data_IF_342057967611
#
_entry.id   IF_342057967611
#
_cell.length_a   1.000
_cell.length_b   1.000
_cell.length_c   1.000
_cell.angle_alpha   90.00
_cell.angle_beta   90.00
_cell.angle_gamma   90.00
#
_symmetry.space_group_name_H-M   'P 1'
#
loop_
_entity.id
_entity.type
_entity.pdbx_description
1 polymer ?
#
# COMPACT_ATOMS: atom_id res chain seq x y z
N UNK A 1 20.60 -2.86 -3.56
CA UNK A 1 19.14 -2.74 -4.60
C UNK A 1 18.26 -3.26 -3.97
N UNK A 2 16.99 -2.85 -3.42
CA UNK A 2 15.47 -3.22 -3.05
C UNK A 2 15.74 -4.65 -3.14
N UNK A 3 15.34 -5.67 -2.56
CA UNK A 3 15.62 -7.24 -2.84
C UNK A 3 13.97 -7.35 -2.72
N UNK A 4 12.99 -7.16 -3.97
CA UNK A 4 11.32 -7.62 -3.74
C UNK A 4 11.36 -9.08 -4.26
N UNK A 5 10.68 -9.31 -3.39
CA UNK A 5 9.76 -11.14 -3.56
C UNK A 5 9.16 -10.85 -4.52
N UNK A 6 8.95 -12.47 -5.22
CA UNK A 6 7.71 -12.23 -6.35
C UNK A 6 6.67 -12.13 -6.03
N UNK A 7 5.88 -12.14 -4.97
CA UNK A 7 4.26 -11.84 -4.73
C UNK A 7 4.62 -9.85 -4.51
N UNK A 8 5.84 -9.26 -4.05
CA UNK A 8 5.40 -7.72 -4.03
C UNK A 8 5.90 -7.62 -5.65
N UNK A 9 6.74 -8.23 -6.52
CA UNK A 9 6.72 -7.45 -7.63
C UNK A 9 5.39 -7.98 -8.49
N UNK A 10 4.38 -8.79 -8.34
CA UNK A 10 3.48 -9.14 -8.76
C UNK A 10 2.34 -8.18 -8.55
N UNK A 11 2.34 -7.23 -7.06
CA UNK A 11 1.56 -6.41 -6.68
C UNK A 11 1.52 -4.76 -7.26
N UNK A 12 3.46 -4.66 -7.36
CA UNK A 12 3.74 -3.49 -7.69
C UNK A 12 3.10 -3.44 -9.61
N UNK A 13 3.42 -4.33 -9.81
CA UNK A 13 3.02 -4.47 -11.53
C UNK A 13 1.86 -4.28 -11.92
N UNK A 14 0.53 -4.46 -10.86
CA UNK A 14 -0.33 -4.24 -10.91
C UNK A 14 -1.05 -2.78 -10.91
N UNK A 15 -0.40 -2.28 -9.83
CA UNK A 15 -0.07 -0.68 -9.47
C UNK A 15 0.27 -0.50 -10.80
N UNK A 16 1.32 -0.10 -11.14
CA UNK A 16 2.17 -0.17 -12.39
C UNK A 16 1.10 0.26 -13.64
N UNK A 17 0.53 -0.79 -13.83
CA UNK A 17 0.10 -0.90 -15.20
C UNK A 17 -1.40 0.24 -15.32
N UNK A 18 -1.66 1.17 -14.35
CA UNK A 18 -2.77 2.04 -14.07
C UNK A 18 -2.31 3.34 -14.20
N UNK A 19 -0.61 3.09 -13.89
CA UNK A 19 -0.22 4.55 -14.13
C UNK A 19 0.38 5.64 -15.39
N UNK A 20 0.31 6.78 -15.67
CA UNK A 20 1.59 7.40 -16.75
C UNK A 20 2.27 7.72 -16.15
N UNK A 21 3.08 6.96 -17.67
CA UNK A 21 4.39 7.46 -17.27
C UNK A 21 4.72 8.53 -16.82
N UNK A 22 6.16 8.99 -15.88
CA UNK A 22 6.08 10.44 -15.51
C UNK A 22 7.47 11.03 -16.12
N UNK A 23 8.20 10.38 -16.40
CA UNK A 23 9.60 10.96 -16.69
C UNK A 23 9.27 10.24 -18.20
N UNK A 24 10.21 11.44 -19.26
CA UNK A 24 10.16 10.69 -20.24
C UNK A 24 11.78 11.16 -20.94
N UNK A 25 12.59 9.82 -21.41
CA UNK A 25 13.78 9.98 -21.88
C UNK A 25 13.95 10.17 -23.38
N UNK A 26 14.42 11.14 -23.65
CA UNK A 26 14.35 11.81 -25.19
C UNK A 26 15.83 11.10 -26.12
N UNK A 27 16.01 11.48 -27.50
CA UNK A 27 16.72 10.94 -27.88
C UNK A 27 18.10 11.22 -27.63
N UNK A 28 18.38 12.53 -26.90
CA UNK A 28 19.44 12.60 -26.17
C UNK A 28 20.07 12.11 -25.12
N UNK A 29 19.36 11.22 -24.66
CA UNK A 29 19.44 9.49 -23.65
C UNK A 29 19.17 10.14 -22.18
N UNK A 30 20.37 9.22 -21.57
CA UNK A 30 20.25 9.78 -19.98
C UNK A 30 21.05 10.34 -19.58
N UNK A 31 20.73 11.82 -19.63
CA UNK A 31 21.34 12.95 -18.74
C UNK A 31 21.31 13.01 -17.08
N UNK A 32 21.90 13.88 -16.65
CA UNK A 32 21.98 14.21 -15.11
C UNK A 32 20.64 14.51 -14.90
N UNK A 33 20.30 15.79 -15.60
CA UNK A 33 18.55 16.38 -15.13
C UNK A 33 17.97 15.33 -15.33
N UNK A 34 17.72 14.47 -16.21
CA UNK A 34 16.46 13.24 -16.30
C UNK A 34 16.99 12.15 -14.88
N UNK A 35 18.35 12.04 -14.39
CA UNK A 35 18.77 11.47 -13.42
C UNK A 35 18.41 12.01 -12.26
N UNK A 36 18.30 13.18 -11.80
CA UNK A 36 17.96 14.16 -10.94
C UNK A 36 16.15 14.13 -11.01
N UNK A 37 15.49 14.23 -11.60
CA UNK A 37 14.53 14.14 -11.98
C UNK A 37 13.79 12.65 -11.63
N UNK A 38 14.43 12.03 -11.87
CA UNK A 38 14.02 10.66 -11.40
C UNK A 38 14.25 10.15 -9.99
N UNK A 39 14.96 10.79 -9.89
CA UNK A 39 15.22 10.52 -7.81
C UNK A 39 14.03 11.38 -7.27
N UNK A 40 13.45 12.68 -7.53
CA UNK A 40 13.02 13.32 -6.74
C UNK A 40 11.04 12.52 -7.20
N UNK A 41 11.05 11.59 -8.66
CA UNK A 41 10.04 11.28 -8.51
C UNK A 41 9.53 9.93 -7.54
N UNK A 42 10.74 9.47 -7.53
CA UNK A 42 10.86 8.44 -6.89
C UNK A 42 10.82 8.39 -5.46
N UNK A 43 11.46 9.80 -4.79
CA UNK A 43 11.10 10.46 -3.68
C UNK A 43 9.51 10.90 -2.91
N UNK A 44 8.94 11.03 -4.84
CA UNK A 44 7.31 11.43 -4.15
C UNK A 44 6.55 10.06 -4.25
N UNK A 45 6.34 9.30 -5.39
CA UNK A 45 5.37 8.38 -5.97
C UNK A 45 6.06 6.91 -5.23
N UNK A 46 7.50 6.44 -5.10
CA UNK A 46 7.95 5.35 -4.50
C UNK A 46 7.84 4.20 -5.41
N UNK A 47 6.62 4.44 -6.73
CA UNK A 47 6.63 3.82 -8.14
C UNK A 47 6.51 4.87 -8.99
N UNK A 48 7.31 4.68 -10.37
CA UNK A 48 7.24 5.24 -11.09
C UNK A 48 7.13 4.98 -12.43
N UNK A 49 6.47 5.17 -13.61
CA UNK A 49 7.19 4.64 -15.06
C UNK A 49 8.09 5.36 -15.67
N UNK A 50 9.36 5.16 -16.39
CA UNK A 50 9.77 6.07 -17.50
C UNK A 50 9.54 5.45 -18.67
N UNK A 51 9.32 6.09 -19.88
CA UNK A 51 9.75 6.00 -20.93
C UNK A 51 10.52 6.72 -21.85
N UNK A 52 11.46 5.41 -22.34
CA UNK A 52 12.32 5.81 -23.14
C UNK A 52 12.26 5.50 -24.56
N UNK A 53 12.43 7.13 -25.24
CA UNK A 53 12.53 6.99 -26.56
C UNK A 53 13.64 6.46 -27.70
N UNK A 54 13.69 5.62 -28.38
CA UNK A 54 14.82 5.06 -29.12
C UNK A 54 14.14 3.52 -29.49
N UNK A 55 14.64 3.47 -30.32
CA UNK A 55 14.42 1.38 -30.53
C UNK A 55 15.68 0.33 -29.88
N UNK A 56 16.50 0.89 -29.68
CA UNK A 56 18.08 -0.10 -29.35
C UNK A 56 17.27 -0.61 -28.38
N UNK A 57 17.39 -1.92 -28.13
CA UNK A 57 17.24 -2.81 -26.92
C UNK A 57 18.26 -2.85 -25.85
N UNK A 58 19.43 -2.43 -26.65
CA UNK A 58 20.81 -2.75 -25.69
C UNK A 58 21.08 -1.87 -24.86
N UNK A 59 20.60 -0.44 -25.58
CA UNK A 59 20.74 0.73 -24.40
C UNK A 59 19.61 1.05 -23.60
N UNK A 60 18.90 0.15 -23.61
CA UNK A 60 17.58 0.43 -22.46
C UNK A 60 17.63 -0.24 -21.36
N UNK A 61 18.85 -1.92 -21.52
CA UNK A 61 19.01 -2.65 -20.76
C UNK A 61 19.98 -1.72 -19.61
N UNK A 62 20.94 -0.69 -20.49
CA UNK A 62 22.02 -0.38 -20.09
C UNK A 62 21.29 0.76 -19.29
N UNK A 63 20.75 1.55 -20.16
CA UNK A 63 19.71 2.72 -19.08
C UNK A 63 19.28 2.10 -17.71
N UNK A 64 18.62 0.95 -17.66
CA UNK A 64 18.18 0.73 -16.79
C UNK A 64 18.92 0.52 -15.65
N UNK A 65 19.84 -0.20 -15.74
CA UNK A 65 21.10 -0.55 -14.91
C UNK A 65 21.60 0.19 -14.52
N UNK A 66 21.89 1.58 -15.40
CA UNK A 66 22.76 2.47 -14.69
C UNK A 66 21.66 3.75 -13.85
N UNK A 67 20.46 3.84 -14.22
CA UNK A 67 19.38 4.30 -13.17
C UNK A 67 19.38 3.75 -11.52
N UNK A 68 18.72 2.34 -11.81
CA UNK A 68 19.15 1.22 -10.57
C UNK A 68 20.52 1.51 -9.89
N UNK A 69 21.53 1.77 -10.30
CA UNK A 69 22.86 1.92 -10.03
C UNK A 69 22.70 3.64 -9.18
N UNK A 70 22.28 4.33 -10.13
CA UNK A 70 22.69 5.73 -9.42
C UNK A 70 21.82 5.69 -8.36
N UNK A 71 20.43 5.92 -8.58
CA UNK A 71 19.12 5.95 -7.16
C UNK A 71 18.70 5.00 -6.45
N UNK A 72 19.22 3.71 -6.54
CA UNK A 72 18.79 2.69 -5.33
C UNK A 72 17.75 2.15 -5.84
N UNK A 73 17.27 2.12 -6.77
CA UNK A 73 15.98 1.79 -7.21
C UNK A 73 16.09 0.32 -7.47
N UNK A 74 15.05 -0.02 -7.67
CA UNK A 74 14.62 -1.62 -7.94
C UNK A 74 13.72 -1.87 -9.57
N UNK A 75 14.41 -2.43 -10.20
CA UNK A 75 13.56 -2.41 -11.22
C UNK A 75 12.33 -3.85 -11.39
N UNK A 76 11.27 -3.51 -11.38
CA UNK A 76 10.11 -4.58 -11.26
C UNK A 76 9.53 -5.03 -12.81
N UNK A 77 9.42 -4.24 -13.53
CA UNK A 77 9.16 -4.76 -15.21
C UNK A 77 9.87 -4.00 -16.39
N UNK A 78 10.00 -4.41 -17.49
CA UNK A 78 10.13 -4.01 -18.49
C UNK A 78 9.76 -4.44 -19.58
N UNK A 79 8.73 -3.21 -20.18
CA UNK A 79 7.49 -3.58 -21.10
C UNK A 79 8.22 -2.71 -22.56
N UNK A 80 9.12 -3.52 -23.26
CA UNK A 80 9.33 -1.96 -24.78
C UNK A 80 9.77 -1.28 -24.38
N UNK A 81 9.47 -0.37 -24.24
CA UNK A 81 10.04 0.93 -24.36
C UNK A 81 9.56 1.76 -22.54
N UNK A 82 9.27 1.27 -22.07
CA UNK A 82 8.63 1.47 -20.71
C UNK A 82 9.47 0.64 -19.85
N UNK A 83 10.30 1.51 -18.71
CA UNK A 83 10.24 0.71 -17.46
C UNK A 83 9.86 0.97 -16.20
N UNK A 84 9.23 0.42 -15.41
CA UNK A 84 9.38 0.31 -14.13
C UNK A 84 9.86 0.13 -12.94
N UNK A 85 9.99 1.49 -12.53
CA UNK A 85 11.08 1.41 -10.70
C UNK A 85 10.20 2.05 -9.68
N UNK A 86 10.66 1.06 -8.57
CA UNK A 86 10.78 0.57 -7.47
C UNK A 86 11.84 1.51 -6.39
N UNK A 87 11.34 1.99 -5.87
CA UNK A 87 11.93 2.26 -4.24
C UNK A 87 11.32 2.62 -3.13
N UNK A 88 11.43 1.89 -2.04
CA UNK A 88 10.63 2.06 -0.90
C UNK A 88 11.14 3.40 -0.21
N UNK A 89 10.58 3.94 0.17
CA UNK A 89 10.70 5.01 1.36
C UNK A 89 10.62 4.59 2.90
N UNK A 90 11.95 5.15 3.31
CA UNK A 90 12.48 4.95 4.46
C UNK A 90 11.32 4.92 5.13
N UNK A 91 10.59 4.16 6.31
CA UNK A 91 9.59 4.44 6.62
C UNK A 91 10.02 5.99 7.62
N UNK A 92 8.77 7.26 7.54
CA UNK A 92 9.29 8.29 7.44
C UNK A 92 8.27 8.25 9.26
N UNK A 93 8.90 7.27 10.46
CA UNK A 93 8.63 7.56 11.66
C UNK A 93 8.35 9.04 12.05
N UNK A 94 7.43 9.62 12.64
CA UNK A 94 7.25 11.00 13.25
C UNK A 94 8.37 10.49 14.19
N UNK A 95 9.49 10.67 14.44
CA UNK A 95 10.05 10.91 15.59
C UNK A 95 9.88 12.13 16.32
N UNK A 96 8.61 12.86 16.39
CA UNK A 96 8.35 13.89 17.35
C UNK A 96 7.88 13.15 18.42
N UNK A 97 8.59 13.31 19.69
CA UNK A 97 8.64 12.86 20.76
C UNK A 97 6.98 13.49 21.72
N UNK A 98 6.62 14.38 21.09
CA UNK A 98 5.62 15.41 21.72
C UNK A 98 4.29 14.86 21.45
N UNK A 99 4.03 14.09 19.85
CA UNK A 99 2.80 13.38 19.43
C UNK A 99 2.81 12.25 20.06
N UNK A 100 2.14 12.13 20.92
CA UNK A 100 1.78 11.10 21.90
C UNK A 100 0.88 9.42 20.75
N UNK A 101 0.78 8.27 21.12
CA UNK A 101 0.25 7.32 19.98
C UNK A 101 -1.19 7.48 19.53
N UNK A 102 -1.71 7.93 18.32
CA UNK A 102 -2.98 8.26 18.61
C UNK A 102 -3.77 7.14 17.96
N UNK A 103 -4.47 6.73 19.35
CA UNK A 103 -5.65 6.15 19.42
C UNK A 103 -5.69 4.77 18.99
N UNK A 104 -5.78 4.25 19.96
CA UNK A 104 -6.25 2.52 20.17
C UNK A 104 -6.89 2.06 21.19
N UNK A 105 -7.98 3.27 22.24
CA UNK A 105 -8.28 3.62 22.96
C UNK A 105 -10.08 2.63 22.83
N UNK A 106 -10.26 1.42 22.83
CA UNK A 106 -11.73 1.26 23.18
C UNK A 106 -11.61 0.12 23.85
N UNK A 107 -11.49 -0.22 25.13
CA UNK A 107 -11.64 -1.43 25.78
C UNK A 107 -13.67 -1.35 25.87
N UNK A 108 -13.50 -2.69 25.18
CA UNK A 108 -15.02 -3.16 24.85
C UNK A 108 -15.66 -3.56 26.36
N UNK A 109 -15.94 -2.39 27.05
CA UNK A 109 -16.81 -2.94 28.29
C UNK A 109 -17.94 -3.64 28.35
N UNK A 110 -17.97 -5.00 28.40
CA UNK A 110 -18.35 -6.47 28.45
C UNK A 110 -19.06 -6.45 29.88
N UNK A 111 -20.37 -5.50 30.11
CA UNK A 111 -20.68 -5.43 31.33
C UNK A 111 -21.14 -7.13 31.80
N UNK A 112 -20.45 -7.53 32.68
CA UNK A 112 -21.02 -8.78 33.29
C UNK A 112 -22.19 -8.12 34.18
N UNK A 113 -22.97 -9.37 33.83
CA UNK A 113 -24.80 -9.31 34.26
C UNK A 113 -24.33 -11.02 35.35
N UNK A 114 -23.57 -10.59 36.05
CA UNK A 114 -24.27 -11.98 37.19
C UNK A 114 -24.90 -11.52 38.36
N UNK A 115 -26.35 -12.30 38.00
CA UNK A 115 -26.70 -12.54 39.69
C UNK A 115 -27.84 -11.87 40.25
N UNK A 116 -29.32 -11.89 40.68
CA UNK A 116 -29.79 -11.54 42.04
C UNK A 116 -31.13 -12.89 41.66
N UNK A 117 -30.05 -14.05 42.26
CA UNK A 117 -31.43 -15.07 42.77
C UNK A 117 -32.08 -14.14 43.99
N UNK A 118 -33.51 -14.82 43.80
CA UNK A 118 -33.92 -15.09 44.98
C UNK A 118 -35.44 -14.65 45.38
N UNK A 119 -36.18 -15.77 45.74
CA UNK A 119 -37.86 -16.56 45.23
C UNK A 119 -39.17 -15.95 45.63
N UNK A 120 -40.17 -16.04 45.51
CA UNK A 120 -41.46 -16.49 45.96
C UNK A 120 -42.76 -16.36 45.42
N UNK A 121 -42.94 -18.11 45.31
CA UNK A 121 -43.63 -18.60 46.04
C UNK A 121 -45.13 -18.51 45.62
N UNK A 122 -46.03 -19.03 45.18
CA UNK A 122 -47.40 -19.60 45.50
C UNK A 122 -48.34 -18.46 45.06
N UNK A 123 -49.55 -18.20 44.07
CA UNK A 123 -50.45 -19.58 44.28
C UNK A 123 -51.62 -19.24 43.39
N UNK A 124 -52.71 -20.62 43.31
CA UNK A 124 -53.86 -20.95 43.03
C UNK A 124 -54.33 -19.59 41.28
N UNK A 125 -55.23 -20.50 40.80
CA UNK A 125 -56.44 -21.62 40.35
C UNK A 125 -56.92 -21.10 39.34
N UNK A 126 -57.27 -22.34 38.20
CA UNK A 126 -58.16 -21.73 37.58
C UNK A 126 -59.64 -21.69 38.22
N UNK A 127 -61.19 -20.97 37.24
CA UNK A 127 -61.42 -22.08 36.31
C UNK A 127 -61.91 -21.11 35.03
N UNK A 128 -62.49 -21.72 34.44
CA UNK A 128 -63.71 -22.00 32.99
C UNK A 128 -64.07 -20.65 32.97
N UNK A 129 -64.66 -20.57 31.44
CA UNK A 129 -65.62 -21.62 30.47
C UNK A 129 -65.70 -20.72 29.62
N UNK A 130 -66.85 -21.47 28.65
CA UNK A 130 -67.34 -20.61 27.13
C UNK A 130 -67.06 -20.33 25.84
N UNK A 131 -67.08 -20.66 25.61
CA UNK A 131 -68.55 -20.74 24.58
C UNK A 131 -68.67 -19.79 23.39
N UNK A 132 -69.28 -20.38 22.05
CA UNK A 132 -69.79 -19.30 20.76
C UNK A 132 -68.53 -18.18 20.13
N UNK A 133 -68.67 -18.55 18.65
CA UNK A 133 -69.49 -19.18 17.68
C UNK A 133 -69.10 -19.64 16.64
#
# INVERSE_FOLDING_TARGET
MPELTPAERRALRAQAHTLKPVVLIGDAGLSEAVLAEIDRQLASHELIKVRIAGEDRRRRATFLETICKAVGAAPVLQIGRVIVLYRRKPDKTPADPWLGPATASRPRRQKAQGELRRPTAQTRASPRRLSTK
#
